data_IF_597448089450
#
_entry.id   IF_597448089450
#
_cell.length_a   1.000
_cell.length_b   1.000
_cell.length_c   1.000
_cell.angle_alpha   90.00
_cell.angle_beta   90.00
_cell.angle_gamma   90.00
#
_symmetry.space_group_name_H-M   'P 1'
#
loop_
_entity.id
_entity.type
_entity.pdbx_description
1 polymer ?
#
# COMPACT_ATOMS: atom_id res chain seq x y z
N UNK A 1 -9.07 -0.34 -16.93
CA UNK A 1 -7.78 0.21 -17.73
C UNK A 1 -6.90 1.04 -17.01
N UNK A 2 -7.55 2.48 -16.75
CA UNK A 2 -7.01 2.92 -15.95
C UNK A 2 -6.70 2.62 -14.50
N UNK A 3 -7.32 2.29 -13.44
CA UNK A 3 -7.11 1.81 -12.66
C UNK A 3 -5.81 1.12 -12.49
N UNK A 4 -5.63 -0.07 -13.67
CA UNK A 4 -4.29 -0.86 -13.63
C UNK A 4 -3.34 -0.16 -13.89
N UNK A 5 -3.10 1.22 -14.81
CA UNK A 5 -2.03 1.79 -15.42
C UNK A 5 -2.00 3.03 -14.08
N UNK A 6 -2.48 3.13 -13.31
CA UNK A 6 -2.07 4.20 -12.21
C UNK A 6 -1.52 3.55 -10.83
N UNK A 7 -2.01 2.11 -10.72
CA UNK A 7 -1.73 1.06 -9.61
C UNK A 7 -0.03 0.94 -10.15
N UNK A 8 0.08 0.50 -11.55
CA UNK A 8 1.36 0.22 -12.00
C UNK A 8 2.46 1.30 -12.12
N UNK A 9 1.97 2.59 -11.75
CA UNK A 9 2.74 4.13 -11.80
C UNK A 9 2.99 4.26 -10.37
N UNK A 10 2.22 4.06 -9.17
CA UNK A 10 2.18 4.18 -7.85
C UNK A 10 3.40 3.00 -7.40
N UNK A 11 3.47 1.34 -8.50
CA UNK A 11 4.34 0.69 -7.85
C UNK A 11 5.67 0.82 -8.25
N UNK A 12 5.86 1.59 -9.79
CA UNK A 12 7.10 1.54 -10.13
C UNK A 12 7.88 3.29 -9.25
N UNK A 13 6.99 4.29 -9.06
CA UNK A 13 7.49 5.20 -8.32
C UNK A 13 7.65 5.44 -6.75
N UNK A 14 6.96 4.37 -6.04
CA UNK A 14 6.69 4.95 -4.98
C UNK A 14 7.27 3.65 -4.04
N UNK A 15 6.88 2.36 -4.53
CA UNK A 15 8.15 1.01 -3.76
C UNK A 15 9.13 0.44 -4.43
N UNK A 16 9.97 0.31 -3.04
CA UNK A 16 11.51 -0.22 -3.69
C UNK A 16 11.10 -1.74 -2.46
N UNK A 17 12.34 -2.73 -2.93
CA UNK A 17 12.62 -3.74 -2.32
C UNK A 17 13.22 -3.39 -0.73
N UNK A 18 13.27 -2.79 -0.62
CA UNK A 18 13.37 -2.30 1.09
C UNK A 18 12.90 -1.83 1.80
N UNK A 19 12.11 -0.98 1.63
CA UNK A 19 10.87 -0.63 2.34
C UNK A 19 9.81 -0.96 3.16
N UNK A 20 9.13 -0.64 4.09
CA UNK A 20 8.03 -1.12 4.76
C UNK A 20 6.70 -0.08 4.14
N UNK A 21 7.02 1.21 3.76
CA UNK A 21 6.14 1.64 3.26
C UNK A 21 6.23 2.47 1.74
N UNK A 22 4.73 3.35 1.21
CA UNK A 22 5.27 3.73 0.34
C UNK A 22 5.49 5.00 0.74
N UNK A 23 6.66 5.63 -0.32
CA UNK A 23 7.13 7.04 -0.49
C UNK A 23 5.86 8.34 -0.74
N UNK A 24 5.39 9.56 0.65
CA UNK A 24 4.47 9.34 0.26
C UNK A 24 4.70 10.90 -1.20
N UNK A 25 5.92 10.73 -1.61
CA UNK A 25 6.24 11.56 -3.10
C UNK A 25 7.22 11.16 -4.02
N UNK A 26 6.74 11.25 -5.18
CA UNK A 26 7.66 10.99 -6.58
C UNK A 26 8.90 10.87 -6.11
N UNK A 27 10.29 10.28 -6.40
CA UNK A 27 11.48 10.80 -6.32
C UNK A 27 12.14 12.06 -7.42
N UNK A 28 10.90 12.00 -8.51
CA UNK A 28 11.89 12.44 -9.66
C UNK A 28 11.07 14.28 -8.88
N UNK A 29 10.40 14.46 -8.36
CA UNK A 29 9.93 15.81 -7.56
C UNK A 29 10.90 16.46 -6.97
N UNK A 30 10.92 17.76 -7.53
CA UNK A 30 12.17 18.93 -6.98
C UNK A 30 12.15 18.77 -5.15
N UNK A 31 10.69 18.74 -4.71
CA UNK A 31 10.75 18.69 -3.45
C UNK A 31 10.92 17.23 -2.58
N UNK A 32 11.16 15.88 -3.39
CA UNK A 32 11.53 15.30 -2.70
C UNK A 32 12.55 14.90 -1.90
N UNK A 33 12.22 14.77 -0.43
CA UNK A 33 13.27 14.84 0.85
C UNK A 33 12.51 13.89 1.43
N UNK A 34 13.29 12.60 1.40
CA UNK A 34 12.62 11.48 2.18
C UNK A 34 12.84 11.12 3.79
N UNK A 35 14.01 11.97 4.17
CA UNK A 35 14.79 11.51 5.36
C UNK A 35 14.42 12.34 6.39
N UNK A 36 13.14 11.76 7.32
CA UNK A 36 12.71 12.98 7.98
C UNK A 36 13.44 13.04 9.44
N UNK A 37 13.51 13.93 9.99
CA UNK A 37 14.33 14.66 10.94
C UNK A 37 13.35 16.09 11.80
N UNK A 38 12.68 15.76 12.66
CA UNK A 38 11.81 16.53 13.36
C UNK A 38 12.25 17.71 14.26
N UNK A 39 14.06 17.22 14.76
CA UNK A 39 14.44 18.01 15.21
C UNK A 39 15.85 18.83 14.13
N UNK A 40 15.15 18.82 12.89
CA UNK A 40 15.83 19.41 11.90
C UNK A 40 15.79 21.45 12.13
N UNK A 41 16.96 21.67 12.88
CA UNK A 41 17.14 23.44 13.04
C UNK A 41 17.74 23.58 11.85
N UNK A 42 17.93 23.70 10.59
CA UNK A 42 18.49 24.37 9.55
C UNK A 42 17.91 25.30 9.15
N UNK A 43 18.61 25.99 8.07
CA UNK A 43 17.68 27.16 7.35
C UNK A 43 17.00 27.01 6.31
N UNK A 44 17.16 25.33 5.91
CA UNK A 44 16.37 24.70 4.91
C UNK A 44 14.82 24.69 4.83
N UNK A 45 14.28 25.20 3.78
CA UNK A 45 12.83 25.51 4.34
C UNK A 45 11.96 23.75 3.89
N UNK A 46 12.82 23.00 3.05
CA UNK A 46 12.53 21.82 2.67
C UNK A 46 12.46 20.24 4.32
N UNK A 47 13.14 20.61 4.68
CA UNK A 47 13.41 19.90 5.90
C UNK A 47 13.13 20.51 7.46
N UNK A 48 13.56 21.55 7.85
CA UNK A 48 13.59 22.44 8.99
C UNK A 48 11.94 22.31 9.68
N UNK A 49 12.54 21.99 11.03
CA UNK A 49 11.24 21.01 11.88
C UNK A 49 11.16 20.22 11.29
N UNK A 50 11.21 19.12 10.08
CA UNK A 50 10.59 17.97 10.42
C UNK A 50 9.51 18.41 8.41
N UNK A 51 9.25 19.82 7.96
CA UNK A 51 8.71 20.24 7.31
C UNK A 51 8.18 19.07 5.88
N UNK A 52 9.41 17.89 5.72
CA UNK A 52 9.54 17.18 5.05
C UNK A 52 8.58 15.81 5.18
N UNK A 53 7.80 15.41 6.53
CA UNK A 53 7.37 14.74 6.96
C UNK A 53 6.57 13.81 6.16
N UNK A 54 5.02 14.36 5.04
CA UNK A 54 5.08 14.35 3.97
C UNK A 54 5.34 14.33 2.27
N UNK A 55 6.75 14.61 2.48
CA UNK A 55 7.28 14.95 1.15
C UNK A 55 8.44 13.88 0.78
N UNK A 56 8.28 12.57 0.97
CA UNK A 56 9.04 11.50 0.69
C UNK A 56 9.08 10.56 1.83
N UNK A 57 9.18 10.72 3.03
CA UNK A 57 9.12 9.47 3.72
C UNK A 57 8.27 8.61 3.70
N UNK A 58 8.80 7.35 3.97
CA UNK A 58 8.02 6.13 3.69
C UNK A 58 6.69 5.47 4.48
N UNK A 59 5.32 5.94 4.37
CA UNK A 59 4.52 5.41 5.41
C UNK A 59 3.90 4.32 4.83
N UNK A 60 3.84 3.07 6.33
CA UNK A 60 3.38 1.92 6.05
C UNK A 60 1.86 2.13 5.56
N UNK A 61 1.19 2.87 6.46
CA UNK A 61 -0.66 2.57 6.37
C UNK A 61 -0.84 2.78 4.86
N UNK A 62 -0.76 3.33 3.77
CA UNK A 62 -0.35 3.80 2.62
C UNK A 62 -0.57 2.59 1.62
N UNK A 63 0.56 1.62 2.47
CA UNK A 63 0.51 0.62 1.62
C UNK A 63 -0.52 -0.52 1.33
N UNK A 64 -1.49 -1.20 2.72
CA UNK A 64 -2.03 -1.70 2.84
C UNK A 64 -3.65 -1.38 1.56
N UNK A 65 -3.58 0.19 2.09
CA UNK A 65 -4.75 0.50 0.65
C UNK A 65 -4.35 0.35 -0.45
N UNK A 66 -3.11 0.47 -1.05
CA UNK A 66 -2.63 0.36 -2.26
C UNK A 66 -2.69 -1.20 -2.51
N UNK A 67 -2.67 -2.31 -1.99
CA UNK A 67 -2.71 -3.58 -1.66
C UNK A 67 -4.35 -4.45 -1.89
N UNK A 68 -4.83 -3.47 -1.24
CA UNK A 68 -6.36 -3.65 -1.20
C UNK A 68 -7.39 -3.11 -2.89
N UNK A 69 -6.76 -2.11 -3.11
CA UNK A 69 -6.84 -1.37 -4.38
C UNK A 69 -6.44 -2.38 -5.36
N UNK A 70 -5.46 -3.29 -5.51
CA UNK A 70 -5.09 -4.45 -6.21
C UNK A 70 -5.95 -5.10 -6.47
N UNK A 71 -6.37 -5.89 -5.16
CA UNK A 71 -7.45 -6.94 -5.01
C UNK A 71 -8.90 -6.10 -5.79
N UNK A 72 -8.91 -5.04 -5.30
CA UNK A 72 -10.34 -4.74 -6.12
C UNK A 72 -10.11 -4.90 -7.26
N UNK A 73 -9.21 -4.31 -8.21
CA UNK A 73 -9.00 -4.33 -9.46
C UNK A 73 -8.06 -5.39 -10.18
N UNK A 74 -8.39 -6.54 -9.26
CA UNK A 74 -7.33 -7.75 -9.68
C UNK A 74 -7.91 -8.48 -10.99
N UNK A 75 -8.56 -7.79 -11.68
CA UNK A 75 -9.16 -8.54 -13.04
C UNK A 75 -8.54 -7.70 -14.27
N UNK A 76 -8.11 -6.57 -13.46
CA UNK A 76 -7.02 -5.97 -14.73
C UNK A 76 -5.79 -6.13 -14.84
N UNK A 77 -5.22 -7.31 -13.52
CA UNK A 77 -4.00 -7.77 -13.68
C UNK A 77 -3.64 -9.65 -14.15
N UNK A 78 -5.29 -9.82 -14.30
CA UNK A 78 -4.95 -11.35 -14.56
C UNK A 78 -4.84 -11.26 -16.50
N UNK A 79 -3.99 -12.08 -16.82
CA UNK A 79 -3.64 -12.43 -18.19
C UNK A 79 -4.29 -13.55 -18.62
N UNK A 80 -4.48 -14.45 -18.11
CA UNK A 80 -5.63 -15.95 -18.40
C UNK A 80 -6.79 -15.48 -19.12
N UNK A 81 -6.60 -15.63 -20.92
CA UNK A 81 -8.08 -15.86 -21.36
C UNK A 81 -9.03 -16.62 -20.64
N UNK A 82 -10.33 -15.65 -19.96
CA UNK A 82 -11.59 -16.65 -19.70
C UNK A 82 -11.48 -16.90 -18.42
N UNK A 83 -10.31 -16.78 -17.76
CA UNK A 83 -10.40 -16.48 -16.00
C UNK A 83 -10.82 -14.87 -15.24
N UNK A 84 -11.04 -14.05 -16.25
CA UNK A 84 -11.71 -12.54 -16.14
C UNK A 84 -11.69 -11.95 -17.72
N UNK A 85 -12.95 -12.47 -18.17
CA UNK A 85 -13.14 -12.24 -19.29
C UNK A 85 -14.34 -10.34 -18.90
N UNK A 86 -13.97 -9.35 -19.87
CA UNK A 86 -14.36 -8.00 -19.55
C UNK A 86 -15.88 -7.46 -19.35
N UNK A 87 -16.20 -8.38 -18.25
CA UNK A 87 -17.78 -8.72 -17.75
C UNK A 87 -17.86 -9.10 -16.23
N UNK A 88 -17.05 -9.82 -15.10
CA UNK A 88 -17.48 -10.10 -13.98
C UNK A 88 -16.95 -8.97 -12.75
N UNK A 89 -17.72 -8.10 -12.65
CA UNK A 89 -17.58 -7.37 -11.41
C UNK A 89 -16.44 -7.81 -10.04
N UNK A 90 -16.30 -6.77 -9.49
CA UNK A 90 -15.50 -7.64 -7.88
C UNK A 90 -15.92 -8.01 -7.11
N UNK A 91 -16.66 -9.07 -7.63
CA UNK A 91 -17.03 -10.15 -6.59
C UNK A 91 -16.33 -11.35 -6.93
N UNK A 92 -15.41 -11.33 -7.64
CA UNK A 92 -15.00 -12.88 -8.02
C UNK A 92 -13.34 -12.51 -7.24
N UNK A 93 -12.81 -13.64 -6.28
CA UNK A 93 -11.50 -13.89 -5.69
C UNK A 93 -10.16 -13.71 -7.10
N UNK A 94 -9.84 -13.08 -6.28
CA UNK A 94 -8.43 -12.48 -7.43
C UNK A 94 -7.42 -13.65 -7.87
N UNK A 95 -7.27 -13.83 -8.86
CA UNK A 95 -6.06 -15.22 -9.00
C UNK A 95 -5.11 -15.26 -7.73
N UNK A 96 -4.60 -16.73 -8.36
CA UNK A 96 -3.29 -16.92 -6.93
C UNK A 96 -2.00 -15.79 -7.69
N UNK A 97 -2.23 -15.76 -8.81
CA UNK A 97 -1.08 -14.58 -9.74
C UNK A 97 -1.04 -13.29 -8.72
N UNK A 98 -2.26 -12.67 -8.68
CA UNK A 98 -2.50 -11.70 -8.34
C UNK A 98 -2.12 -11.28 -6.29
N UNK A 99 -2.44 -12.74 -6.07
CA UNK A 99 -2.29 -12.55 -4.74
C UNK A 99 -1.00 -12.72 -4.23
N UNK A 100 0.05 -13.54 -4.93
CA UNK A 100 1.10 -13.87 -4.83
C UNK A 100 2.01 -12.71 -4.85
N UNK A 101 1.37 -11.87 -6.23
CA UNK A 101 1.89 -10.71 -6.36
C UNK A 101 2.03 -9.56 -5.32
N UNK A 102 0.39 -9.74 -4.69
CA UNK A 102 0.75 -8.61 -3.70
C UNK A 102 1.71 -9.10 -1.94
N UNK A 103 1.44 -10.09 -1.73
CA UNK A 103 2.28 -10.70 -1.14
C UNK A 103 3.61 -10.66 -0.73
N UNK A 104 3.96 -10.57 -1.86
CA UNK A 104 5.60 -9.81 -2.11
C UNK A 104 5.88 -8.77 -1.63
N UNK A 105 5.12 -7.85 -1.15
CA UNK A 105 5.31 -6.38 -0.55
C UNK A 105 5.41 -6.27 1.04
N UNK A 106 4.89 -7.68 1.28
CA UNK A 106 4.66 -8.01 2.81
C UNK A 106 6.13 -8.72 3.28
N UNK A 107 7.10 -9.11 2.04
CA UNK A 107 8.23 -9.92 3.02
C UNK A 107 9.08 -9.16 3.66
N UNK A 108 9.13 -7.82 3.86
CA UNK A 108 10.43 -6.61 4.85
C UNK A 108 9.68 -6.87 6.31
N UNK A 109 8.09 -6.63 6.13
CA UNK A 109 7.31 -6.62 7.23
C UNK A 109 7.81 -7.79 8.12
N UNK A 110 7.24 -9.41 7.55
CA UNK A 110 7.43 -10.57 8.45
C UNK A 110 9.11 -10.44 9.27
N UNK A 111 10.00 -10.45 8.13
CA UNK A 111 11.77 -9.51 8.91
C UNK A 111 11.50 -8.88 10.07
N UNK A 112 10.73 -7.61 10.13
CA UNK A 112 10.49 -6.88 10.71
C UNK A 112 10.34 -6.74 11.64
N UNK A 113 8.96 -7.29 11.97
CA UNK A 113 8.51 -8.12 13.05
C UNK A 113 9.17 -9.17 13.77
N UNK A 114 9.84 -9.74 13.23
CA UNK A 114 10.66 -10.74 14.03
C UNK A 114 11.74 -10.44 14.54
N UNK A 115 12.20 -9.23 14.41
CA UNK A 115 13.66 -8.44 15.08
C UNK A 115 13.25 -7.11 15.78
N UNK A 116 12.24 -6.64 15.17
CA UNK A 116 12.01 -5.61 16.27
C UNK A 116 11.59 -5.52 17.37
N UNK A 117 11.71 -4.65 18.47
CA UNK A 117 11.61 -4.67 19.93
C UNK A 117 10.11 -5.25 20.31
N UNK A 118 8.93 -3.90 19.37
CA UNK A 118 7.78 -3.92 19.94
C UNK A 118 7.25 -5.03 19.29
N UNK A 119 7.26 -5.84 18.39
CA UNK A 119 7.03 -6.63 17.66
C UNK A 119 5.88 -6.05 16.65
N UNK A 120 5.91 -5.31 16.13
CA UNK A 120 4.95 -4.01 15.46
C UNK A 120 5.78 -3.41 14.16
N UNK A 121 4.99 -3.11 13.88
CA UNK A 121 5.40 -1.61 12.30
C UNK A 121 5.40 -0.25 12.75
N UNK A 122 6.46 0.22 12.11
CA UNK A 122 6.42 1.75 12.91
C UNK A 122 5.84 2.56 11.84
N UNK A 123 5.63 3.83 12.35
CA UNK A 123 4.64 4.91 11.21
C UNK A 123 4.98 5.18 9.94
N UNK A 124 6.44 5.14 9.60
CA UNK A 124 7.08 5.41 8.51
C UNK A 124 8.49 4.96 8.65
N UNK A 125 9.09 4.91 7.29
CA UNK A 125 10.41 4.84 7.63
C UNK A 125 11.77 5.86 6.86
N UNK A 126 12.70 6.14 7.03
CA UNK A 126 13.16 6.63 5.94
C UNK A 126 13.67 6.51 4.89
N UNK A 127 14.41 7.25 3.83
CA UNK A 127 14.54 6.83 2.74
C UNK A 127 15.08 5.09 2.51
N UNK A 128 14.34 4.09 1.44
CA UNK A 128 14.89 2.59 1.34
C UNK A 128 14.72 1.83 2.46
N UNK A 129 13.95 2.00 3.16
CA UNK A 129 13.10 1.59 4.43
C UNK A 129 14.35 1.80 5.83
N UNK A 130 15.58 2.95 5.48
CA UNK A 130 16.07 3.08 6.63
C UNK A 130 15.08 3.22 8.02
N UNK A 131 15.85 3.39 8.84
CA UNK A 131 15.14 3.95 10.35
C UNK A 131 15.07 5.56 10.62
N UNK A 132 13.65 5.62 11.23
CA UNK A 132 13.33 7.11 11.16
C UNK A 132 13.40 6.96 12.77
N UNK A 133 14.06 8.01 13.43
CA UNK A 133 14.02 8.11 15.36
C UNK A 133 12.97 8.19 15.55
N UNK A 134 12.35 9.48 15.01
CA UNK A 134 10.86 10.27 15.40
C UNK A 134 9.28 9.48 14.86
N UNK A 135 9.82 8.02 13.81
CA UNK A 135 8.63 7.51 13.44
C UNK A 135 7.87 6.98 15.10
N UNK A 136 6.50 6.72 15.11
CA UNK A 136 6.08 6.03 16.20
C UNK A 136 6.36 4.68 15.84
N UNK A 137 7.20 3.50 16.82
CA UNK A 137 7.46 2.23 16.34
C UNK A 137 6.65 1.26 16.15
N UNK A 138 5.74 1.72 16.33
CA UNK A 138 3.93 0.70 17.13
C UNK A 138 3.14 1.49 16.75
N UNK A 139 2.88 1.59 15.32
CA UNK A 139 1.94 2.32 14.93
C UNK A 139 0.38 1.63 14.10
N UNK A 140 -0.67 1.80 15.21
CA UNK A 140 -2.00 1.36 14.89
C UNK A 140 -2.16 1.06 13.62
N UNK A 141 -2.53 2.65 12.88
CA UNK A 141 -2.83 2.30 11.29
C UNK A 141 -2.20 1.39 11.01
N UNK A 142 -0.92 1.16 10.71
CA UNK A 142 0.45 0.76 9.54
C UNK A 142 -0.03 -1.05 10.10
N UNK A 143 -0.39 -1.11 11.58
CA UNK A 143 -0.65 -3.10 11.44
C UNK A 143 -2.26 -2.58 10.83
N UNK A 144 -3.26 -2.24 11.08
CA UNK A 144 -4.64 -2.45 10.66
C UNK A 144 -4.66 -1.97 9.84
N UNK A 145 -3.67 -1.38 8.83
CA UNK A 145 -5.08 -1.05 7.53
C UNK A 145 -3.71 -2.96 6.11
N UNK A 146 -2.93 -3.06 6.74
CA UNK A 146 -2.38 -4.54 6.59
C UNK A 146 -2.68 -5.65 6.95
N UNK A 147 -3.53 -5.78 7.84
CA UNK A 147 -4.36 -6.76 8.48
C UNK A 147 -5.37 -6.90 7.51
N UNK A 148 -6.37 -5.30 7.38
CA UNK A 148 -7.34 -5.42 6.52
C UNK A 148 -7.33 -5.96 4.82
N UNK A 149 -5.90 -5.56 4.50
CA UNK A 149 -5.35 -6.99 3.30
C UNK A 149 -5.64 -7.93 3.06
N UNK A 150 -4.80 -8.13 4.05
CA UNK A 150 -4.71 -9.65 4.52
C UNK A 150 -6.17 -10.54 4.97
N UNK A 151 -7.03 -9.48 5.64
CA UNK A 151 -8.46 -9.99 5.81
C UNK A 151 -9.40 -10.43 4.19
N UNK A 152 -9.02 -9.07 3.49
CA UNK A 152 -9.72 -9.21 2.05
C UNK A 152 -8.85 -9.86 1.59
N UNK A 153 -7.72 -10.80 1.51
CA UNK A 153 -7.18 -11.69 0.35
C UNK A 153 -7.32 -12.96 1.46
N UNK A 154 -7.54 -13.49 2.44
CA UNK A 154 -8.12 -14.82 2.79
C UNK A 154 -9.91 -15.15 2.70
N UNK A 155 -10.72 -13.83 2.77
CA UNK A 155 -11.87 -14.18 2.58
C UNK A 155 -12.57 -13.77 1.68
N UNK A 156 -13.61 -14.06 1.06
CA UNK A 156 -14.10 -14.37 -0.06
C UNK A 156 -14.44 -12.81 -0.52
N UNK A 157 -14.87 -13.00 -1.71
CA UNK A 157 -14.87 -11.60 -2.90
C UNK A 157 -14.93 -10.44 -1.99
N UNK A 158 -13.97 -9.04 -2.35
CA UNK A 158 -13.86 -7.95 -1.12
C UNK A 158 -15.50 -7.01 -1.39
N UNK A 159 -16.16 -7.08 -0.66
CA UNK A 159 -17.35 -6.55 -0.40
C UNK A 159 -17.26 -4.85 -0.41
N UNK A 160 -17.45 -4.55 -1.94
CA UNK A 160 -17.19 -2.90 -2.27
C UNK A 160 -18.20 -2.05 -1.60
N UNK A 161 -20.01 -2.39 -0.97
CA UNK A 161 -19.79 -1.65 0.23
C UNK A 161 -19.43 -1.56 1.03
N UNK A 162 -18.29 -2.34 2.05
CA UNK A 162 -17.51 -1.77 2.98
C UNK A 162 -16.53 -1.16 2.68
N UNK A 163 -16.15 -0.89 1.48
CA UNK A 163 -14.99 0.65 1.26
C UNK A 163 -15.57 1.68 0.63
N UNK A 164 -16.94 1.72 0.70
CA UNK A 164 -17.83 2.87 0.15
C UNK A 164 -18.25 3.03 -1.36
N UNK A 165 -17.49 1.74 -2.30
CA UNK A 165 -17.40 1.78 -3.97
C UNK A 165 -19.14 0.92 -3.68
N UNK A 166 -19.92 1.84 -5.21
CA UNK A 166 -21.20 1.08 -5.46
C UNK A 166 -20.70 -0.20 -6.29
N UNK A 167 -21.18 -1.79 -6.52
CA UNK A 167 -20.78 -2.27 -7.09
C UNK A 167 -21.56 -2.22 -8.83
N UNK A 168 -20.68 -1.98 -9.78
CA UNK A 168 -21.09 -1.98 -10.78
C UNK A 168 -22.49 -2.04 -11.05
N UNK A 169 -23.14 -0.96 -11.93
CA UNK A 169 -24.57 -0.89 -12.44
C UNK A 169 -24.95 -2.20 -13.27
N UNK A 170 -24.39 -2.95 -13.62
CA UNK A 170 -24.43 -4.69 -14.23
C UNK A 170 -23.93 -5.48 -13.19
N UNK A 171 -23.97 -5.52 -12.11
CA UNK A 171 -23.99 -6.57 -11.47
C UNK A 171 -25.16 -6.71 -11.13
N UNK A 172 -25.45 -8.13 -11.69
CA UNK A 172 -26.83 -9.11 -11.63
C UNK A 172 -27.28 -9.17 -9.79
N UNK A 173 -28.10 -8.51 -9.46
CA UNK A 173 -28.31 -9.12 -7.66
C UNK A 173 -28.79 -10.49 -8.32
N UNK A 174 -27.98 -11.55 -7.84
CA UNK A 174 -28.43 -12.89 -7.37
C UNK A 174 -29.10 -12.87 -6.00
N UNK A 175 -30.70 -12.77 -5.91
CA UNK A 175 -31.43 -13.07 -4.89
C UNK A 175 -31.76 -14.48 -4.80
N UNK A 176 -31.11 -15.26 -3.61
CA UNK A 176 -31.60 -15.99 -3.13
C UNK A 176 -31.82 -16.04 -1.74
#
# INVERSE_FOLDING_TARGET
THAREYLDAVEKALWGPKQLGLKTLDPSDWNYRPDYDNANDSTDFHVAHGYNYHQGPEWVWPLGYFLRAKLIFAEEFDEEPGAGGKSAGPTKRASLKVQEDCMRFLQNHRHHLQTDVWKSLPELTNSNGSFCKDSCQAQAWSVATLLAFLGDLVSDPVDLRKVGLKASPNAVEDDA
#
